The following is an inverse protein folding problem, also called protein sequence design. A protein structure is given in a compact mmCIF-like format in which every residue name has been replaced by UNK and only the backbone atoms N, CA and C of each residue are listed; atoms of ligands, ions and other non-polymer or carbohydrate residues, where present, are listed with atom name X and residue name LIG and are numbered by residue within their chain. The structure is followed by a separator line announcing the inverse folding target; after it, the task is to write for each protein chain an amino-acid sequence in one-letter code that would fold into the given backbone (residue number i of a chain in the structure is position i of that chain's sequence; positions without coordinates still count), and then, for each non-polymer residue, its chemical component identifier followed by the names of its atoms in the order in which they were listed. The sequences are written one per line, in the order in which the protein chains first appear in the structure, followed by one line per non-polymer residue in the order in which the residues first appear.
data_IF_446562178664
#
_entry.id   IF_446562178664
#
_cell.length_a   1.000
_cell.length_b   1.000
_cell.length_c   1.000
_cell.angle_alpha   90.00
_cell.angle_beta   90.00
_cell.angle_gamma   90.00
#
_symmetry.space_group_name_H-M   'P 1'
#
loop_
_entity.id
_entity.type
_entity.pdbx_description
1 polymer ?
#
# COMPACT_ATOMS: atom_id res chain seq x y z
N UNK A 1 -23.44 -20.28 -30.77
CA UNK A 1 -22.05 -19.86 -30.79
C UNK A 1 -22.28 -18.46 -29.85
N UNK A 2 -23.15 -17.24 -30.53
CA UNK A 2 -23.64 -15.78 -30.06
C UNK A 2 -24.59 -16.28 -28.48
N UNK A 3 -25.85 -17.22 -28.44
CA UNK A 3 -25.68 -17.36 -27.19
C UNK A 3 -25.31 -17.86 -26.10
N UNK A 4 -24.10 -18.68 -26.31
CA UNK A 4 -23.45 -19.52 -25.56
C UNK A 4 -21.88 -18.02 -24.64
N UNK A 5 -22.00 -17.20 -25.68
CA UNK A 5 -21.08 -16.02 -25.68
C UNK A 5 -21.57 -14.97 -24.25
N UNK A 6 -23.20 -14.89 -24.84
CA UNK A 6 -24.05 -13.68 -24.21
C UNK A 6 -24.12 -14.63 -22.58
N UNK A 7 -24.55 -15.63 -22.54
CA UNK A 7 -24.62 -16.35 -21.27
C UNK A 7 -23.17 -16.48 -20.64
N UNK A 8 -22.26 -16.82 -20.89
CA UNK A 8 -21.18 -16.34 -19.99
C UNK A 8 -20.88 -14.57 -19.36
N UNK A 9 -20.79 -14.10 -20.55
CA UNK A 9 -20.97 -12.67 -20.43
C UNK A 9 -21.70 -12.28 -19.03
N UNK A 10 -23.05 -12.73 -18.98
CA UNK A 10 -23.96 -12.54 -17.65
C UNK A 10 -23.55 -13.26 -16.68
N UNK A 11 -23.19 -14.71 -16.76
CA UNK A 11 -22.20 -15.34 -15.77
C UNK A 11 -21.20 -14.49 -14.80
N UNK A 12 -20.26 -13.90 -15.68
CA UNK A 12 -18.94 -13.40 -15.29
C UNK A 12 -19.18 -11.83 -14.73
N UNK A 13 -20.89 -11.14 -15.53
CA UNK A 13 -20.80 -9.90 -14.20
C UNK A 13 -21.89 -10.40 -12.90
N UNK A 14 -22.50 -11.05 -13.31
CA UNK A 14 -22.91 -11.89 -11.98
C UNK A 14 -21.87 -12.60 -10.73
N UNK A 15 -21.02 -13.06 -11.03
CA UNK A 15 -20.16 -13.61 -10.33
C UNK A 15 -19.00 -12.68 -9.81
N UNK A 16 -18.66 -11.59 -10.82
CA UNK A 16 -18.00 -10.46 -10.65
C UNK A 16 -19.08 -9.72 -9.44
N UNK A 17 -20.30 -8.96 -9.58
CA UNK A 17 -20.96 -8.34 -8.47
C UNK A 17 -21.17 -8.85 -7.30
N UNK A 18 -21.24 -10.10 -7.40
CA UNK A 18 -20.75 -10.92 -5.92
C UNK A 18 -19.74 -11.09 -5.39
N UNK A 19 -18.75 -11.55 -6.09
CA UNK A 19 -17.13 -10.95 -5.45
C UNK A 19 -17.02 -9.56 -4.69
N UNK A 20 -17.42 -8.83 -5.79
CA UNK A 20 -17.00 -7.32 -5.54
C UNK A 20 -18.32 -6.88 -4.05
N UNK A 21 -19.31 -7.99 -3.90
CA UNK A 21 -19.95 -7.16 -2.88
C UNK A 21 -19.21 -8.21 -1.91
N UNK A 22 -18.80 -8.93 -1.65
CA UNK A 22 -17.97 -9.87 -0.72
C UNK A 22 -17.05 -9.18 -0.18
N UNK A 23 -15.82 -8.70 -1.04
CA UNK A 23 -15.32 -8.15 -1.10
C UNK A 23 -15.29 -7.16 0.06
N UNK A 24 -16.05 -6.24 -0.54
CA UNK A 24 -16.73 -5.21 0.11
C UNK A 24 -17.20 -5.32 1.49
N UNK A 25 -18.26 -6.66 1.65
CA UNK A 25 -18.63 -6.71 3.05
C UNK A 25 -17.43 -7.31 4.31
N UNK A 26 -16.36 -8.05 3.61
CA UNK A 26 -15.63 -8.59 4.36
C UNK A 26 -14.36 -7.79 4.81
N UNK A 27 -13.86 -6.61 3.53
CA UNK A 27 -12.99 -5.49 3.71
C UNK A 27 -13.20 -4.37 4.51
N UNK A 28 -14.52 -3.98 5.26
CA UNK A 28 -15.39 -3.31 5.64
C UNK A 28 -14.94 -3.64 7.64
N UNK A 29 -15.45 -5.23 7.60
CA UNK A 29 -15.67 -5.93 8.53
C UNK A 29 -14.40 -6.48 9.46
N UNK A 30 -13.30 -6.48 8.92
CA UNK A 30 -11.92 -6.64 8.79
C UNK A 30 -11.25 -5.30 8.81
N UNK A 31 -11.03 -4.60 9.60
CA UNK A 31 -11.00 -2.98 9.51
C UNK A 31 -9.49 -2.65 10.23
N UNK A 32 -8.86 -3.84 10.37
CA UNK A 32 -7.59 -3.39 11.42
C UNK A 32 -6.25 -4.10 11.19
N UNK A 33 -6.08 -4.36 9.91
CA UNK A 33 -4.90 -4.50 9.80
C UNK A 33 -4.74 -5.30 8.66
N UNK A 34 -5.49 -5.96 7.49
CA UNK A 34 -5.64 -6.80 6.74
C UNK A 34 -5.95 -6.19 5.10
N UNK A 35 -6.89 -5.27 5.26
CA UNK A 35 -7.35 -4.26 3.96
C UNK A 35 -6.27 -3.50 3.05
N UNK A 36 -5.95 -2.97 3.85
CA UNK A 36 -4.87 -1.94 2.50
C UNK A 36 -4.35 -2.81 1.50
N UNK A 37 -4.30 -3.65 1.68
CA UNK A 37 -3.54 -4.45 0.42
C UNK A 37 -4.55 -4.92 -1.28
N UNK A 38 -5.82 -4.67 -0.91
CA UNK A 38 -6.57 -4.70 -1.26
C UNK A 38 -7.63 -3.11 -2.17
N UNK A 39 -7.47 -2.08 -1.33
CA UNK A 39 -7.41 -0.87 -1.78
C UNK A 39 -6.51 -0.49 -2.60
N UNK A 40 -6.81 -0.17 -3.57
CA UNK A 40 -5.75 1.19 -4.61
C UNK A 40 -5.79 2.45 -3.98
N UNK A 41 -4.63 2.37 -3.00
CA UNK A 41 -4.23 3.55 -2.96
C UNK A 41 -3.36 4.53 -3.06
N UNK A 42 -3.28 5.62 -3.63
CA UNK A 42 -2.11 6.04 -3.94
C UNK A 42 -0.73 6.55 -2.77
N UNK A 43 0.30 5.98 -3.64
CA UNK A 43 1.40 5.59 -2.79
C UNK A 43 2.29 6.55 -3.43
N UNK A 44 2.74 7.49 -2.25
CA UNK A 44 3.75 8.84 -2.17
C UNK A 44 5.03 8.14 -1.66
N UNK A 45 6.01 8.40 -1.93
CA UNK A 45 7.12 8.37 -1.97
C UNK A 45 8.23 9.52 -0.88
N UNK A 46 8.82 9.83 -0.12
CA UNK A 46 9.81 10.58 0.23
C UNK A 46 10.44 11.14 -1.00
N UNK A 47 10.31 12.32 -1.19
CA UNK A 47 11.26 13.07 -1.86
C UNK A 47 12.74 13.39 -1.32
N UNK A 48 12.44 13.61 0.04
CA UNK A 48 14.12 14.16 0.32
C UNK A 48 13.83 13.00 2.12
N UNK A 49 15.21 12.77 2.55
CA UNK A 49 15.47 11.97 3.59
C UNK A 49 16.83 13.06 4.25
N UNK A 50 16.61 13.01 4.84
CA UNK A 50 17.60 13.88 6.06
C UNK A 50 17.69 12.96 7.35
N UNK A 51 18.81 13.04 7.70
CA UNK A 51 19.24 12.76 9.26
C UNK A 51 19.91 13.71 9.46
N UNK A 52 18.75 13.79 11.35
CA UNK A 52 19.47 14.86 11.94
C UNK A 52 19.96 14.10 13.28
N UNK A 53 21.10 14.65 13.83
CA UNK A 53 22.16 14.19 15.14
C UNK A 53 23.13 13.52 14.79
N UNK A 54 24.61 13.82 15.74
CA UNK A 54 25.98 13.26 16.06
C UNK A 54 26.22 12.29 15.70
N UNK A 55 24.87 11.17 16.25
CA UNK A 55 24.92 9.85 16.07
C UNK A 55 24.03 8.38 15.10
N UNK A 56 24.86 9.72 14.24
CA UNK A 56 24.40 8.66 12.85
C UNK A 56 25.25 7.77 12.44
N UNK A 57 24.91 6.31 12.09
CA UNK A 57 26.08 5.45 11.78
C UNK A 57 25.11 4.71 10.13
N UNK A 58 26.18 5.14 9.11
CA UNK A 58 25.37 4.22 7.93
C UNK A 58 26.54 3.24 7.70
N UNK A 59 25.37 2.45 7.50
CA UNK A 59 26.07 0.91 6.84
C UNK A 59 25.66 0.10 5.45
N UNK A 60 25.99 0.35 4.57
CA UNK A 60 25.84 0.00 3.06
C UNK A 60 24.28 1.54 2.64
N UNK A 61 23.26 0.89 2.53
CA UNK A 61 22.30 1.53 2.12
C UNK A 61 21.35 1.67 3.30
N UNK A 62 21.79 1.41 4.69
CA UNK A 62 20.86 1.61 5.80
C UNK A 62 21.77 3.23 7.24
N UNK A 63 20.90 3.74 7.10
CA UNK A 63 21.56 4.95 7.66
C UNK A 63 20.74 3.95 9.42
N UNK A 64 21.72 4.39 10.78
CA UNK A 64 21.40 4.00 11.67
C UNK A 64 21.13 5.06 13.11
N UNK A 65 20.04 5.30 13.11
CA UNK A 65 19.98 6.70 14.22
C UNK A 65 19.49 6.22 16.11
N UNK A 66 20.67 6.53 16.98
CA UNK A 66 20.15 6.30 17.96
C UNK A 66 19.23 7.03 18.78
N UNK A 67 18.48 6.94 19.77
CA UNK A 67 17.23 7.43 20.83
C UNK A 67 18.10 8.42 21.13
N UNK A 68 17.26 9.27 21.62
CA UNK A 68 17.52 10.76 22.39
C UNK A 68 18.98 11.72 21.47
N UNK A 69 19.00 11.55 20.89
CA UNK A 69 20.51 12.07 20.24
C UNK A 69 20.39 12.24 18.28
N UNK A 70 19.14 11.78 17.65
CA UNK A 70 19.49 11.51 16.22
C UNK A 70 17.79 11.28 16.03
N UNK A 71 17.53 12.07 14.75
CA UNK A 71 16.30 11.77 14.35
C UNK A 71 16.12 11.83 12.29
N UNK A 72 15.26 10.94 12.17
CA UNK A 72 15.31 11.60 10.82
C UNK A 72 13.82 12.05 10.34
N UNK A 73 14.25 12.93 8.94
CA UNK A 73 13.08 14.10 8.72
C UNK A 73 12.88 13.33 7.39
N UNK A 74 11.62 13.01 7.00
CA UNK A 74 11.19 13.06 5.67
C UNK A 74 10.57 13.94 5.35
N UNK A 75 10.37 14.46 3.95
CA UNK A 75 9.43 15.31 3.27
C UNK A 75 8.65 14.85 1.80
N UNK A 76 7.25 14.95 1.63
CA UNK A 76 6.43 14.51 1.20
C UNK A 76 5.94 15.69 0.10
N UNK A 77 6.09 15.80 -0.87
CA UNK A 77 5.85 16.44 -2.05
C UNK A 77 4.48 15.76 -2.81
N UNK A 78 3.77 17.04 -3.13
CA UNK A 78 2.27 16.62 -3.88
C UNK A 78 1.30 15.98 -3.50
N UNK A 79 1.27 16.00 -2.35
CA UNK A 79 0.00 14.90 -1.76
C UNK A 79 -1.07 16.22 -1.97
N UNK A 80 -1.44 16.29 -2.73
CA UNK A 80 -2.76 17.34 -3.85
C UNK A 80 -4.24 16.17 -3.95
N UNK A 81 -4.37 16.43 -2.84
CA UNK A 81 -6.00 15.58 -2.80
C UNK A 81 -7.21 16.62 -3.04
N UNK A 82 -7.60 15.99 -4.07
CA UNK A 82 -8.91 16.32 -4.71
C UNK A 82 -10.24 16.33 -3.70
N UNK A 83 -10.12 14.68 -2.77
CA UNK A 83 -10.62 14.49 -1.76
C UNK A 83 -9.93 14.30 -0.92
N UNK A 84 -10.09 15.72 0.06
CA UNK A 84 -9.84 15.81 1.32
C UNK A 84 -10.47 14.91 2.71
N UNK A 85 -11.37 14.18 2.54
CA UNK A 85 -12.22 13.92 3.10
C UNK A 85 -11.40 12.18 3.30
N UNK A 86 -10.61 11.63 3.18
CA UNK A 86 -9.75 10.04 2.99
C UNK A 86 -8.74 10.09 4.13
N UNK A 87 -9.07 9.36 4.73
CA UNK A 87 -8.08 9.00 5.57
C UNK A 87 -6.35 8.81 4.98
N UNK A 88 -5.52 9.61 5.73
CA UNK A 88 -3.94 9.70 5.47
C UNK A 88 -3.52 8.30 6.10
N UNK A 89 -2.68 7.16 5.69
CA UNK A 89 -2.02 5.77 6.01
C UNK A 89 -0.76 6.17 6.10
N UNK A 90 0.01 6.33 7.03
CA UNK A 90 1.68 6.22 6.72
C UNK A 90 2.10 4.78 7.02
N UNK A 91 3.14 3.89 6.41
CA UNK A 91 3.55 2.83 6.58
C UNK A 91 4.70 2.90 6.80
N UNK A 92 5.49 2.53 7.83
CA UNK A 92 7.13 2.43 7.79
C UNK A 92 7.58 1.00 8.53
N UNK A 93 8.64 0.64 8.15
CA UNK A 93 9.21 -0.85 8.11
C UNK A 93 10.78 -0.22 8.60
N UNK A 94 11.34 -0.33 10.19
CA UNK A 94 12.19 0.16 10.47
C UNK A 94 13.33 -1.56 11.06
N UNK A 95 14.44 -1.52 10.55
CA UNK A 95 15.62 -2.07 10.88
C UNK A 95 15.76 -1.80 12.74
N UNK A 96 15.47 -3.16 13.41
CA UNK A 96 16.16 -2.91 14.54
C UNK A 96 17.14 -3.34 15.31
N UNK A 97 18.18 -3.12 15.83
CA UNK A 97 19.05 -3.63 16.29
C UNK A 97 19.42 -4.13 17.35
N UNK A 98 19.86 -5.33 17.66
CA UNK A 98 19.28 -6.30 18.37
C UNK A 98 20.15 -7.96 18.23
N UNK A 99 20.69 -8.76 19.30
CA UNK A 99 21.33 -10.02 19.20
C UNK A 99 20.37 -10.91 19.29
N UNK A 100 18.73 -10.76 19.58
CA UNK A 100 17.84 -11.57 19.31
C UNK A 100 16.92 -11.01 18.68
N UNK A 101 16.83 -11.79 17.23
CA UNK A 101 16.10 -11.69 15.96
C UNK A 101 14.72 -11.38 16.05
N UNK A 102 13.47 -11.50 17.20
CA UNK A 102 12.62 -11.48 16.76
C UNK A 102 11.39 -11.03 17.61
N UNK A 103 11.87 -10.16 19.06
CA UNK A 103 10.66 -10.03 19.86
C UNK A 103 11.12 -8.03 20.25
N UNK A 104 12.26 -7.75 20.35
CA UNK A 104 12.20 -6.93 20.98
C UNK A 104 11.30 -5.41 20.35
N UNK A 105 10.81 -5.02 20.78
CA UNK A 105 9.86 -3.74 20.41
C UNK A 105 10.84 -2.42 21.17
N UNK A 106 10.77 -1.38 20.31
CA UNK A 106 11.62 -0.40 20.48
C UNK A 106 10.15 0.83 20.46
N UNK A 107 10.50 1.72 21.70
CA UNK A 107 9.08 2.86 21.27
C UNK A 107 10.00 3.54 20.33
N UNK A 108 9.09 3.95 19.62
CA UNK A 108 9.14 5.65 18.70
C UNK A 108 8.32 6.59 19.02
N UNK A 109 9.12 7.89 18.79
CA UNK A 109 7.96 9.06 18.28
C UNK A 109 8.22 9.67 16.87
N UNK A 110 6.78 9.88 16.50
CA UNK A 110 6.21 9.88 15.44
C UNK A 110 5.79 11.24 15.22
N UNK A 111 6.55 12.64 14.57
CA UNK A 111 6.29 13.95 14.44
C UNK A 111 5.26 14.09 12.95
N UNK A 112 4.37 14.02 12.85
CA UNK A 112 3.92 14.91 11.37
C UNK A 112 3.47 16.62 11.70
N UNK A 113 4.43 16.76 10.87
CA UNK A 113 4.28 18.72 10.50
C UNK A 113 3.73 19.01 9.28
N UNK A 114 3.04 19.35 9.64
CA UNK A 114 2.31 20.27 7.99
C UNK A 114 2.86 21.62 8.35
N UNK A 115 3.76 21.71 7.43
CA UNK A 115 4.08 23.09 7.48
C UNK A 115 3.40 24.36 7.42
N UNK A 116 1.97 24.33 6.15
CA UNK A 116 1.59 25.24 6.18
C UNK A 116 0.47 25.70 7.49
N UNK A 117 0.11 24.79 8.07
CA UNK A 117 -0.70 25.06 9.57
C UNK A 117 -0.26 25.24 10.82
N UNK A 118 1.37 24.93 10.76
CA UNK A 118 2.40 24.54 11.88
C UNK A 118 1.60 23.83 12.73
N UNK A 119 0.66 23.03 12.41
CA UNK A 119 0.23 21.71 13.32
C UNK A 119 1.01 20.66 13.75
N UNK A 120 1.29 20.11 14.55
CA UNK A 120 2.24 19.45 15.11
C UNK A 120 1.21 18.22 15.55
N UNK A 121 1.31 16.80 14.95
CA UNK A 121 0.54 15.72 15.69
C UNK A 121 2.38 14.95 16.33
N UNK A 122 1.76 14.61 16.70
CA UNK A 122 3.04 13.38 17.63
C UNK A 122 2.36 12.42 18.09
N UNK A 123 2.58 10.74 17.77
CA UNK A 123 2.53 9.98 18.32
C UNK A 123 4.10 8.89 18.77
N UNK A 124 3.44 8.37 19.88
CA UNK A 124 4.62 7.23 20.34
C UNK A 124 4.08 5.89 19.51
N UNK A 125 4.86 4.86 19.33
CA UNK A 125 4.29 3.92 18.90
C UNK A 125 5.66 3.40 19.29
N UNK A 126 5.28 1.50 19.06
CA UNK A 126 6.05 0.49 19.16
C UNK A 126 6.57 0.17 17.70
N UNK A 127 7.68 0.26 17.64
CA UNK A 127 8.41 -0.62 16.34
C UNK A 127 8.98 -1.80 16.90
N UNK A 128 8.27 -3.14 15.93
CA UNK A 128 8.89 -3.68 16.00
C UNK A 128 9.67 -4.86 14.36
N UNK A 129 10.80 -5.61 14.76
CA UNK A 129 11.38 -6.26 13.19
C UNK A 129 10.21 -6.70 12.81
N UNK A 130 9.77 -7.20 11.37
CA UNK A 130 9.05 -7.68 10.43
C UNK A 130 7.62 -7.70 11.06
N UNK A 131 7.37 -6.26 11.18
CA UNK A 131 5.55 -5.68 11.52
C UNK A 131 6.03 -4.30 11.29
N UNK A 132 5.24 -4.45 9.85
CA UNK A 132 5.25 -2.32 9.08
C UNK A 132 4.57 -1.68 10.68
N UNK A 133 4.42 -0.80 10.87
CA UNK A 133 4.17 0.57 12.09
C UNK A 133 2.70 1.22 10.63
N UNK A 134 1.56 0.69 11.19
CA UNK A 134 0.78 1.77 10.60
C UNK A 134 0.19 2.81 11.45
N UNK A 135 0.15 3.85 11.10
CA UNK A 135 0.06 5.30 11.75
C UNK A 135 -1.41 5.81 10.58
N UNK A 136 -2.68 6.16 10.89
CA UNK A 136 -3.68 6.70 10.34
C UNK A 136 -4.11 8.03 10.75
N UNK A 137 -3.74 8.79 9.80
CA UNK A 137 -4.34 10.41 10.04
C UNK A 137 -5.78 10.65 9.35
N UNK A 138 -6.54 11.62 10.08
CA UNK A 138 -7.46 12.16 9.04
C UNK A 138 -6.97 13.21 8.18
N UNK A 139 -7.29 12.59 7.41
CA UNK A 139 -6.99 14.00 5.84
C UNK A 139 -7.46 15.66 5.96
N UNK A 140 -8.15 15.90 6.92
CA UNK A 140 -8.52 16.98 7.40
C UNK A 140 -7.52 17.54 8.27
N UNK A 141 -6.65 16.88 9.02
CA UNK A 141 -5.42 17.54 9.71
C UNK A 141 -4.11 18.22 8.82
N UNK A 142 -4.44 17.98 7.27
CA UNK A 142 -3.75 18.36 6.60
C UNK A 142 -4.13 19.50 5.99
N UNK A 143 -5.10 20.27 5.97
CA UNK A 143 -5.84 21.62 5.66
C UNK A 143 -4.78 22.35 5.04
N UNK A 144 -5.00 21.55 3.31
CA UNK A 144 -4.78 21.70 2.15
C UNK A 144 -2.89 21.96 1.73
N UNK A 145 -2.12 21.62 2.46
CA UNK A 145 -0.52 21.40 2.21
C UNK A 145 -0.60 19.72 1.72
N UNK A 146 0.25 20.57 0.24
CA UNK A 146 0.87 19.88 -0.47
C UNK A 146 2.08 19.10 -0.22
N UNK A 147 2.69 19.40 0.79
CA UNK A 147 3.83 18.75 1.16
C UNK A 147 3.45 18.52 3.04
N UNK A 148 4.26 17.31 3.35
CA UNK A 148 4.15 17.05 4.77
C UNK A 148 5.70 16.17 5.30
N UNK A 149 6.00 17.00 6.35
CA UNK A 149 7.05 16.04 7.15
C UNK A 149 7.29 15.36 8.03
N UNK A 150 7.53 14.54 8.00
CA UNK A 150 7.52 13.19 8.98
C UNK A 150 8.83 13.20 9.65
N UNK A 151 9.04 13.48 10.86
CA UNK A 151 10.23 13.53 11.92
C UNK A 151 10.13 12.07 12.59
N UNK A 152 11.15 10.96 12.37
CA UNK A 152 10.98 9.68 13.07
C UNK A 152 12.26 9.94 14.40
N UNK A 153 12.17 9.33 15.88
CA UNK A 153 13.10 9.05 16.34
C UNK A 153 13.13 8.32 17.56
N UNK A 154 13.70 7.09 17.91
CA UNK A 154 13.47 6.50 18.86
C UNK A 154 13.50 7.18 20.34
N UNK A 155 12.61 6.63 20.90
CA UNK A 155 12.90 7.69 22.92
C UNK A 155 13.62 7.21 23.39
N UNK A 156 14.16 6.07 23.76
CA UNK A 156 15.06 5.93 24.38
C UNK A 156 16.81 5.74 23.91
N UNK A 157 17.38 6.54 25.19
CA UNK A 157 18.65 6.25 24.63
C UNK A 157 19.80 4.83 24.92
N UNK A 158 20.06 4.32 23.17
CA UNK A 158 20.91 3.20 23.06
C UNK A 158 19.95 2.16 22.45
N UNK A 159 18.87 3.06 22.05
CA UNK A 159 17.70 2.03 21.35
C UNK A 159 18.52 2.68 19.73
N UNK A 160 18.42 1.85 19.17
CA UNK A 160 18.75 1.97 17.43
C UNK A 160 17.68 1.63 16.51
N UNK A 161 17.48 2.62 15.06
CA UNK A 161 16.29 2.13 14.50
C UNK A 161 17.47 2.38 13.06
N UNK A 162 17.36 1.28 12.18
CA UNK A 162 17.75 1.25 11.07
C UNK A 162 16.70 2.19 9.88
N UNK A 163 17.06 2.85 9.56
CA UNK A 163 16.35 3.52 7.69
C UNK A 163 16.83 3.47 6.56
N UNK A 164 15.81 3.16 5.54
CA UNK A 164 16.12 3.18 4.37
C UNK A 164 15.69 4.58 3.14
N UNK A 165 15.50 5.02 2.46
CA UNK A 165 14.90 5.76 1.56
C UNK A 165 13.50 5.44 1.42
N UNK A 166 13.28 3.82 1.65
CA UNK A 166 11.85 3.36 1.17
C UNK A 166 10.89 3.00 2.51
N UNK A 167 11.93 3.37 3.45
CA UNK A 167 11.04 2.76 4.85
C UNK A 167 9.93 3.60 5.07
N UNK A 168 9.50 4.38 4.69
CA UNK A 168 8.25 5.72 5.02
C UNK A 168 7.25 5.90 3.94
N UNK A 169 6.48 4.96 3.51
CA UNK A 169 5.63 5.39 2.66
C UNK A 169 4.20 6.43 3.36
N UNK A 170 3.75 7.08 2.40
CA UNK A 170 2.11 7.61 2.69
C UNK A 170 1.20 7.02 1.43
N UNK A 171 0.53 6.17 2.07
CA UNK A 171 -0.80 6.08 0.91
C UNK A 171 -2.04 6.82 1.38
N UNK A 172 -2.59 7.48 0.23
CA UNK A 172 -3.79 8.20 0.95
C UNK A 172 -4.12 7.88 -0.45
N UNK A 173 -5.77 8.15 0.07
CA UNK A 173 -7.28 8.40 -1.08
C UNK A 173 -7.58 6.67 -1.26
N UNK A 174 -8.40 6.85 -1.24
CA UNK A 174 -9.18 5.75 -1.81
C UNK A 174 -9.33 5.87 -3.66
N UNK A 175 -8.48 5.64 -4.38
CA UNK A 175 -8.49 5.05 -5.78
C UNK A 175 -9.84 4.34 -5.74
N UNK A 176 -11.43 4.65 -6.32
CA UNK A 176 -12.22 3.95 -6.26
C UNK A 176 -11.98 2.25 -6.57
N UNK A 177 -12.12 1.51 -5.50
CA UNK A 177 -12.36 0.25 -5.73
C UNK A 177 -12.96 -0.70 -6.93
N UNK A 178 -14.12 0.14 -7.02
CA UNK A 178 -14.93 -0.20 -8.16
C UNK A 178 -14.19 -0.20 -9.47
N UNK A 179 -13.69 0.81 -9.59
CA UNK A 179 -13.04 1.39 -11.29
C UNK A 179 -11.43 0.46 -11.37
N UNK A 180 -11.26 0.00 -10.01
CA UNK A 180 -10.03 -1.11 -10.37
C UNK A 180 -10.72 -2.55 -10.39
N UNK A 181 -11.40 -2.40 -9.90
CA UNK A 181 -12.18 -4.26 -10.09
C UNK A 181 -12.77 -4.00 -11.50
N UNK A 182 -13.28 -3.04 -12.06
CA UNK A 182 -14.14 -3.46 -13.26
C UNK A 182 -13.19 -3.53 -14.43
N UNK A 183 -11.84 -2.80 -13.99
CA UNK A 183 -10.53 -3.01 -15.32
C UNK A 183 -9.98 -4.44 -14.91
N UNK A 184 -10.50 -4.97 -13.63
CA UNK A 184 -9.84 -6.61 -13.72
C UNK A 184 -10.43 -7.44 -14.14
N UNK A 185 -11.78 -7.01 -14.10
CA UNK A 185 -12.94 -7.80 -14.70
C UNK A 185 -12.93 -7.66 -16.18
N UNK A 186 -12.58 -6.68 -16.87
CA UNK A 186 -12.78 -6.35 -18.12
C UNK A 186 -11.10 -7.24 -18.78
N UNK A 187 -10.26 -7.25 -18.16
CA UNK A 187 -9.37 -7.92 -18.37
C UNK A 187 -9.47 -9.62 -18.64
N UNK A 188 -10.15 -10.25 -17.45
CA UNK A 188 -10.07 -11.81 -17.39
C UNK A 188 -11.41 -11.97 -18.77
N UNK A 189 -12.57 -10.79 -18.36
CA UNK A 189 -13.29 -11.31 -19.64
C UNK A 189 -12.57 -11.39 -21.21
N UNK A 190 -11.82 -10.11 -21.29
CA UNK A 190 -11.39 -10.17 -22.48
C UNK A 190 -10.70 -11.60 -22.54
N UNK A 191 -9.82 -12.25 -21.80
CA UNK A 191 -8.94 -13.54 -22.20
C UNK A 191 -9.51 -14.49 -22.18
N UNK A 192 -10.55 -14.17 -21.32
CA UNK A 192 -11.93 -15.70 -21.82
C UNK A 192 -12.80 -15.53 -23.44
N UNK A 193 -12.62 -14.35 -23.50
CA UNK A 193 -13.40 -13.92 -25.13
C UNK A 193 -12.35 -14.69 -26.19
N UNK A 194 -11.33 -14.42 -25.84
CA UNK A 194 -10.01 -14.69 -26.88
C UNK A 194 -10.12 -16.07 -26.69
N UNK A 195 -9.91 -16.88 -26.12
CA UNK A 195 -9.76 -18.23 -26.03
C UNK A 195 -11.12 -18.66 -26.41
N UNK A 196 -12.31 -18.12 -26.26
CA UNK A 196 -13.48 -18.82 -26.88
C UNK A 196 -13.60 -18.70 -28.61
N UNK A 197 -12.72 -17.32 -29.24
CA UNK A 197 -12.35 -17.24 -30.60
C UNK A 197 -11.24 -18.02 -31.06
N UNK A 198 -10.40 -17.93 -30.46
CA UNK A 198 -9.12 -19.13 -30.55
C UNK A 198 -9.96 -20.63 -30.89
N UNK A 199 -10.88 -21.16 -29.90
CA UNK A 199 -11.57 -22.31 -29.93
C UNK A 199 -12.54 -22.50 -30.98
N UNK A 200 -12.97 -21.49 -31.20
CA UNK A 200 -14.30 -21.61 -32.32
C UNK A 200 -13.54 -21.20 -33.60
N UNK A 201 -12.32 -20.96 -34.26
CA UNK A 201 -11.93 -21.04 -35.02
C UNK A 201 -10.60 -22.09 -35.35
N UNK A 202 -10.62 -22.69 -33.92
CA UNK A 202 -9.55 -23.85 -34.07
C UNK A 202 -10.53 -25.03 -34.55
N UNK A 203 -12.10 -24.85 -33.86
CA UNK A 203 -12.62 -26.50 -34.49
C UNK A 203 -13.11 -26.26 -35.55
N UNK A 204 -12.74 -25.26 -36.53
CA UNK A 204 -13.18 -25.33 -37.90
C UNK A 204 -12.05 -25.64 -39.06
N UNK A 205 -11.24 -25.89 -38.56
CA UNK A 205 -9.60 -25.97 -39.15
C UNK A 205 -8.78 -27.29 -37.93
N UNK A 206 -9.40 -27.61 -36.72
CA UNK A 206 -8.19 -28.44 -36.40
C UNK A 206 -9.84 -29.80 -35.68
N UNK A 207 -8.85 -31.13 -36.49
CA UNK A 207 -9.49 -31.98 -35.43
C UNK A 207 -9.72 -31.98 -33.99
N UNK A 208 -10.83 -32.57 -33.49
CA UNK A 208 -11.46 -31.85 -31.91
C UNK A 208 -10.22 -32.09 -30.62
N UNK A 209 -9.07 -33.57 -30.65
CA UNK A 209 -8.08 -33.27 -29.62
C UNK A 209 -7.40 -32.47 -29.76
N UNK A 210 -6.48 -32.11 -30.97
CA UNK A 210 -5.87 -31.14 -31.37
C UNK A 210 -6.21 -29.39 -31.00
N UNK A 211 -7.64 -29.62 -31.62
CA UNK A 211 -7.87 -28.07 -30.74
C UNK A 211 -8.01 -27.81 -29.03
N UNK A 212 -8.24 -28.82 -28.26
CA UNK A 212 -7.95 -29.34 -27.21
C UNK A 212 -6.94 -29.05 -26.96
N UNK A 213 -5.75 -29.32 -27.14
CA UNK A 213 -4.56 -29.15 -26.41
C UNK A 213 -3.85 -27.58 -27.04
N UNK A 214 -4.77 -27.18 -28.10
CA UNK A 214 -4.32 -25.70 -28.61
C UNK A 214 -4.89 -24.66 -27.57
N UNK A 215 -5.77 -24.97 -27.00
CA UNK A 215 -6.52 -23.53 -26.34
C UNK A 215 -5.90 -24.27 -24.42
N UNK A 216 -4.89 -25.11 -24.24
CA UNK A 216 -4.52 -25.37 -22.75
C UNK A 216 -3.23 -25.01 -22.81
N UNK A 217 -2.69 -24.39 -24.03
CA UNK A 217 -1.08 -23.72 -24.06
C UNK A 217 -1.11 -22.28 -25.14
#
# INVERSE_FOLDING_TARGET
IIGFVYIIGVLLLIMGSVGYTLIRYTAFKQSTQGSSGLLAREQFNPVDLQIKGDSSRKIGNVSWIEGGKGASVWKFRGLSSKDRKDDLEIKANFLIEGKKRSTRKIPIKIKVINPYSAKVLTESMEASQNKPLLLRLNGKSLDGSEELTIVVSPENSGDFIGIRADSLRIFWGEKGFGWNYLKGLTIISTQFLLMVVIAVLGSTFLSLPVNILFCLF
#
